data_IF_305944436873
#
_entry.id   IF_305944436873
#
_cell.length_a   1.000
_cell.length_b   1.000
_cell.length_c   1.000
_cell.angle_alpha   90.00
_cell.angle_beta   90.00
_cell.angle_gamma   90.00
#
_symmetry.space_group_name_H-M   'P 1'
#
loop_
_entity.id
_entity.type
_entity.pdbx_description
1 polymer ?
#
# COMPACT_ATOMS: atom_id res chain seq x y z
N UNK A 1 -17.62 -42.63 15.24
CA UNK A 1 -16.36 -42.02 15.52
C UNK A 1 -16.29 -41.23 15.35
N UNK A 2 -16.05 -40.00 16.37
CA UNK A 2 -15.62 -38.67 16.19
C UNK A 2 -14.48 -38.57 16.13
N UNK A 3 -13.78 -38.22 14.83
CA UNK A 3 -12.72 -38.07 14.21
C UNK A 3 -12.31 -36.30 14.66
N UNK A 4 -11.15 -36.99 16.14
CA UNK A 4 -10.27 -35.83 16.50
C UNK A 4 -9.46 -34.90 15.72
N UNK A 5 -10.02 -33.85 15.74
CA UNK A 5 -9.36 -32.75 15.03
C UNK A 5 -8.16 -32.43 15.59
N UNK A 6 -6.78 -33.10 14.68
CA UNK A 6 -5.42 -32.87 15.26
C UNK A 6 -5.28 -31.42 15.43
N UNK A 7 -5.61 -31.04 16.47
CA UNK A 7 -4.64 -29.26 16.58
C UNK A 7 -3.76 -29.41 16.45
N UNK A 8 -3.15 -28.51 15.29
CA UNK A 8 -2.05 -28.65 15.07
C UNK A 8 -0.67 -28.16 16.16
N UNK A 9 0.34 -28.75 15.99
CA UNK A 9 1.62 -28.69 17.28
C UNK A 9 1.34 -26.98 17.19
N UNK A 10 1.22 -26.90 18.73
CA UNK A 10 1.77 -25.49 18.81
C UNK A 10 2.85 -25.29 18.26
N UNK A 11 3.96 -24.60 17.02
CA UNK A 11 4.49 -24.02 17.26
C UNK A 11 5.24 -23.23 18.56
N UNK A 12 6.24 -23.62 18.93
CA UNK A 12 6.82 -22.82 20.24
C UNK A 12 7.03 -21.37 19.63
N UNK A 13 7.28 -21.16 18.59
CA UNK A 13 7.32 -19.52 17.82
C UNK A 13 5.76 -18.70 18.17
N UNK A 14 4.72 -19.30 18.46
CA UNK A 14 3.63 -18.65 18.99
C UNK A 14 3.34 -17.80 19.93
N UNK A 15 3.99 -18.31 20.85
CA UNK A 15 4.57 -17.22 22.38
C UNK A 15 4.60 -15.78 21.79
N UNK A 16 5.73 -15.58 20.65
CA UNK A 16 6.33 -14.43 20.13
C UNK A 16 5.65 -13.08 19.88
N UNK A 17 5.61 -11.80 20.17
CA UNK A 17 4.36 -11.30 20.06
C UNK A 17 5.10 -10.56 18.55
N UNK A 18 3.89 -9.59 18.27
CA UNK A 18 4.14 -9.28 16.50
C UNK A 18 5.35 -8.47 16.70
N UNK A 19 6.22 -7.94 17.20
CA UNK A 19 7.10 -6.73 17.32
C UNK A 19 8.34 -7.83 17.58
N UNK A 20 8.48 -8.73 18.36
CA UNK A 20 9.56 -9.72 18.70
C UNK A 20 9.84 -10.60 17.01
N UNK A 21 8.89 -10.78 16.13
CA UNK A 21 8.66 -11.22 14.76
C UNK A 21 9.51 -10.25 14.15
N UNK A 22 9.11 -9.40 14.06
CA UNK A 22 9.36 -8.14 13.08
C UNK A 22 11.30 -8.34 13.57
N UNK A 23 11.38 -7.83 14.85
CA UNK A 23 12.73 -7.69 15.40
C UNK A 23 13.53 -8.84 14.68
N UNK A 24 13.10 -10.23 14.95
CA UNK A 24 13.70 -11.44 14.52
C UNK A 24 14.28 -11.05 12.63
N UNK A 25 13.00 -10.73 12.28
CA UNK A 25 13.13 -10.54 10.91
C UNK A 25 14.23 -9.77 10.40
N UNK A 26 14.54 -8.53 10.80
CA UNK A 26 14.74 -7.13 10.97
C UNK A 26 16.86 -7.82 10.68
N UNK A 27 16.66 -8.57 12.07
CA UNK A 27 18.47 -9.26 12.06
C UNK A 27 18.84 -9.93 11.19
N UNK A 28 17.66 -10.39 9.77
CA UNK A 28 18.30 -11.15 8.94
C UNK A 28 18.24 -11.01 7.59
N UNK A 29 17.52 -9.28 7.84
CA UNK A 29 17.33 -8.57 6.08
C UNK A 29 19.01 -7.39 6.29
N UNK A 30 18.82 -7.50 5.30
CA UNK A 30 20.19 -6.23 4.35
C UNK A 30 20.04 -4.95 4.76
N UNK A 31 20.52 -3.54 4.76
CA UNK A 31 19.79 -2.26 4.46
C UNK A 31 19.50 -2.34 3.15
N UNK A 32 18.32 -1.75 3.11
CA UNK A 32 17.89 -1.26 1.35
C UNK A 32 17.34 -2.43 0.57
N UNK A 33 17.16 -3.87 1.75
CA UNK A 33 17.00 -5.37 0.67
C UNK A 33 15.13 -5.47 1.40
N UNK A 34 14.75 -6.10 0.25
CA UNK A 34 13.25 -6.70 0.71
C UNK A 34 13.21 -7.81 1.14
N UNK A 35 12.56 -8.51 1.75
CA UNK A 35 12.26 -9.73 2.50
C UNK A 35 12.09 -10.64 1.02
N UNK A 36 11.77 -10.23 -0.03
CA UNK A 36 11.86 -11.66 -0.42
C UNK A 36 12.75 -11.25 -1.48
N UNK A 37 13.87 -10.22 -1.36
CA UNK A 37 15.56 -10.16 -1.84
C UNK A 37 16.24 -11.20 -1.27
N UNK A 38 15.96 -11.06 0.48
CA UNK A 38 16.84 -11.74 0.98
C UNK A 38 16.13 -13.63 0.96
N UNK A 39 15.20 -13.87 0.92
CA UNK A 39 15.03 -15.24 0.32
C UNK A 39 15.86 -15.26 -0.38
N UNK A 40 16.06 -14.41 -1.97
CA UNK A 40 16.72 -14.63 -2.82
C UNK A 40 17.86 -15.07 -2.73
N UNK A 41 18.89 -13.74 -1.91
CA UNK A 41 20.23 -13.92 -1.78
C UNK A 41 20.43 -15.47 -0.93
N UNK A 42 19.51 -15.56 0.68
CA UNK A 42 19.80 -16.79 0.92
C UNK A 42 19.66 -17.93 0.81
N UNK A 43 18.50 -17.83 -0.50
CA UNK A 43 18.66 -19.43 -1.27
C UNK A 43 19.17 -19.01 -2.33
N UNK A 44 20.35 -18.31 -3.21
CA UNK A 44 21.62 -18.82 -3.82
C UNK A 44 20.63 -18.85 -5.36
N UNK A 45 19.47 -18.04 -5.49
CA UNK A 45 18.47 -17.87 -6.41
C UNK A 45 19.09 -16.36 -7.63
N UNK A 46 19.67 -15.78 -6.90
CA UNK A 46 19.82 -13.94 -7.35
C UNK A 46 21.13 -14.68 -8.45
N UNK A 47 21.35 -15.62 -8.70
CA UNK A 47 22.72 -15.67 -9.91
C UNK A 47 22.79 -16.54 -11.29
N UNK A 48 21.21 -17.38 -11.73
CA UNK A 48 21.25 -17.78 -12.66
C UNK A 48 20.21 -17.16 -13.82
N UNK A 49 21.32 -16.73 -14.64
CA UNK A 49 20.63 -16.46 -16.12
C UNK A 49 20.67 -17.40 -16.74
N UNK A 50 19.42 -18.13 -17.03
CA UNK A 50 19.27 -19.38 -18.39
C UNK A 50 20.27 -19.10 -19.38
N UNK A 51 21.63 -19.93 -19.23
CA UNK A 51 22.24 -20.50 -20.12
C UNK A 51 23.78 -20.44 -19.98
N UNK A 52 24.00 -21.53 -20.13
CA UNK A 52 25.12 -22.47 -20.75
C UNK A 52 25.74 -23.32 -19.57
N UNK A 53 25.79 -24.66 -19.39
CA UNK A 53 26.63 -26.14 -19.27
C UNK A 53 27.57 -25.98 -18.61
N UNK A 54 28.64 -26.62 -17.15
CA UNK A 54 29.46 -27.00 -16.66
C UNK A 54 30.79 -26.28 -17.11
N UNK A 55 31.20 -25.34 -15.89
CA UNK A 55 32.82 -26.39 -15.50
C UNK A 55 33.19 -25.45 -14.38
N UNK A 56 33.93 -26.19 -13.28
CA UNK A 56 35.09 -25.69 -12.23
C UNK A 56 35.53 -24.57 -11.90
N UNK A 57 35.60 -23.64 -10.95
CA UNK A 57 36.03 -24.13 -9.87
C UNK A 57 36.87 -23.19 -9.18
N UNK A 58 36.37 -23.00 -7.88
CA UNK A 58 37.15 -21.54 -6.79
C UNK A 58 36.95 -20.27 -6.43
N UNK A 59 36.49 -20.16 -5.25
CA UNK A 59 36.69 -19.42 -3.92
C UNK A 59 35.65 -17.64 -4.06
N UNK A 60 34.79 -18.46 -3.46
CA UNK A 60 34.12 -17.88 -2.03
C UNK A 60 33.26 -18.72 -1.37
N UNK A 61 33.46 -19.55 -0.53
CA UNK A 61 33.46 -20.81 0.33
C UNK A 61 32.35 -20.02 1.61
N UNK A 62 31.87 -19.00 1.36
CA UNK A 62 30.51 -18.03 2.53
C UNK A 62 29.17 -17.84 1.74
N UNK A 63 29.77 -18.30 0.36
CA UNK A 63 27.34 -17.53 -0.52
C UNK A 63 27.01 -19.05 -0.41
N UNK A 64 27.66 -20.32 0.27
CA UNK A 64 27.10 -21.73 0.26
C UNK A 64 25.63 -21.39 1.36
N UNK A 65 24.82 -20.85 0.65
CA UNK A 65 23.26 -21.17 1.32
C UNK A 65 23.48 -21.36 2.71
N UNK A 66 23.15 -20.21 3.17
CA UNK A 66 22.69 -20.06 4.54
C UNK A 66 21.18 -20.41 4.51
N UNK A 67 20.60 -22.06 4.85
CA UNK A 67 19.72 -22.98 4.54
C UNK A 67 19.08 -22.37 6.13
N UNK A 68 19.61 -22.40 6.91
CA UNK A 68 18.84 -22.04 8.12
C UNK A 68 18.21 -20.34 8.95
N UNK A 69 19.27 -20.05 7.67
CA UNK A 69 18.87 -18.33 8.12
C UNK A 69 17.73 -18.50 6.89
N UNK A 70 17.89 -19.01 5.65
CA UNK A 70 16.55 -18.96 4.66
C UNK A 70 15.16 -19.85 5.73
N UNK A 71 14.94 -20.82 6.25
CA UNK A 71 14.39 -21.66 6.57
C UNK A 71 13.53 -20.64 7.59
N UNK A 72 14.84 -20.13 8.75
CA UNK A 72 14.20 -19.54 9.91
C UNK A 72 13.51 -17.45 9.55
N UNK A 73 13.95 -17.71 8.78
CA UNK A 73 13.36 -16.11 7.41
C UNK A 73 11.64 -16.85 7.08
N UNK A 74 11.84 -17.73 6.29
CA UNK A 74 10.01 -18.34 5.99
C UNK A 74 9.52 -18.33 7.11
N UNK A 75 9.88 -19.24 7.88
CA UNK A 75 9.05 -19.56 9.26
C UNK A 75 8.76 -18.63 10.24
N UNK A 76 9.51 -17.28 10.07
CA UNK A 76 9.21 -15.74 10.74
C UNK A 76 8.26 -15.01 9.63
N UNK A 77 8.08 -15.49 8.24
CA UNK A 77 7.39 -14.22 7.91
C UNK A 77 6.34 -15.79 7.48
N UNK A 78 6.19 -16.89 7.41
CA UNK A 78 4.66 -17.36 7.75
C UNK A 78 3.94 -17.22 8.71
N UNK A 79 4.65 -17.18 10.22
CA UNK A 79 4.36 -16.57 11.34
C UNK A 79 3.51 -14.57 10.67
N UNK A 80 4.44 -13.32 10.53
CA UNK A 80 3.70 -12.54 10.31
C UNK A 80 2.63 -12.59 9.92
N UNK A 81 2.55 -13.43 8.72
CA UNK A 81 1.09 -13.46 7.26
C UNK A 81 0.24 -14.14 8.45
N UNK A 82 0.08 -15.12 9.21
CA UNK A 82 -0.83 -15.64 10.11
C UNK A 82 -1.25 -14.57 11.08
N UNK A 83 -0.12 -13.11 11.40
CA UNK A 83 -0.81 -12.19 12.24
C UNK A 83 -1.49 -11.48 11.68
N UNK A 84 -1.22 -11.28 10.11
CA UNK A 84 -2.21 -10.32 9.33
C UNK A 84 -1.38 -8.99 8.71
N UNK A 85 -0.22 -9.75 8.33
CA UNK A 85 0.76 -8.61 7.77
C UNK A 85 1.18 -9.50 6.77
N UNK A 86 0.32 -9.51 5.14
CA UNK A 86 0.00 -10.07 4.17
C UNK A 86 1.25 -9.53 2.95
N UNK A 87 1.84 -8.74 3.77
CA UNK A 87 2.72 -7.66 2.44
C UNK A 87 4.67 -8.19 2.72
N UNK A 88 3.97 -8.83 4.14
CA UNK A 88 6.11 -9.00 4.33
C UNK A 88 6.66 -9.03 3.45
N UNK A 89 6.54 -9.59 2.24
CA UNK A 89 7.46 -10.41 1.31
C UNK A 89 8.17 -9.35 0.53
N UNK A 90 7.27 -7.85 0.06
CA UNK A 90 7.14 -6.48 0.00
C UNK A 90 7.94 -5.66 0.65
N UNK A 91 8.07 -5.78 1.68
CA UNK A 91 8.38 -4.75 3.04
C UNK A 91 10.31 -4.77 2.86
N UNK A 92 10.54 -3.16 3.21
CA UNK A 92 12.05 -3.22 2.87
C UNK A 92 12.37 -2.97 4.49
N UNK A 93 13.42 -3.48 4.70
CA UNK A 93 14.34 -3.15 6.32
C UNK A 93 13.78 -1.68 6.60
N UNK A 94 13.90 -0.83 5.67
CA UNK A 94 13.72 0.39 6.62
C UNK A 94 12.32 0.92 7.01
N UNK A 95 11.03 -0.25 6.17
CA UNK A 95 9.74 -0.29 6.77
C UNK A 95 9.82 -1.01 8.24
N UNK A 96 10.20 -2.29 7.70
CA UNK A 96 9.93 -2.94 8.86
C UNK A 96 10.49 -2.46 10.88
N UNK A 97 11.35 -1.14 10.14
CA UNK A 97 12.54 -0.76 11.49
C UNK A 97 11.44 0.70 11.65
N UNK A 98 10.63 1.02 10.92
CA UNK A 98 9.31 2.05 11.41
C UNK A 98 8.43 1.35 11.83
N UNK A 99 8.20 0.57 11.65
CA UNK A 99 6.73 -0.49 11.93
C UNK A 99 7.40 -0.56 13.49
N UNK A 100 8.13 -1.27 13.74
CA UNK A 100 8.88 -1.99 14.77
C UNK A 100 9.12 -0.46 16.11
N UNK A 101 9.32 0.73 15.36
CA UNK A 101 9.89 2.15 16.37
C UNK A 101 8.17 2.68 16.39
N UNK A 102 7.59 2.89 15.48
CA UNK A 102 5.72 2.80 15.68
C UNK A 102 4.91 1.88 17.15
N UNK A 103 5.40 0.33 17.01
CA UNK A 103 4.58 -0.11 17.76
C UNK A 103 5.40 -0.23 18.80
N UNK A 104 6.26 0.42 19.27
CA UNK A 104 7.50 0.24 20.98
C UNK A 104 6.71 1.95 21.15
N UNK A 105 6.86 2.41 20.19
CA UNK A 105 6.05 4.02 20.91
C UNK A 105 5.10 4.25 21.61
N UNK A 106 4.54 3.02 21.11
CA UNK A 106 2.92 3.15 21.58
C UNK A 106 2.63 2.95 23.26
N UNK A 107 3.66 2.81 23.74
CA UNK A 107 3.57 2.83 24.91
C UNK A 107 2.91 4.54 25.99
N UNK A 108 1.75 4.27 26.35
CA UNK A 108 0.77 5.25 26.71
C UNK A 108 2.17 6.44 27.66
N UNK A 109 1.60 7.31 27.08
CA UNK A 109 1.94 8.63 26.69
C UNK A 109 1.89 9.49 28.75
N UNK A 110 2.55 9.04 29.48
CA UNK A 110 2.54 9.23 30.81
C UNK A 110 3.37 10.53 30.61
N UNK A 111 3.51 11.66 30.52
CA UNK A 111 3.65 13.23 30.64
C UNK A 111 4.82 13.41 31.36
N UNK A 112 6.27 13.53 30.78
CA UNK A 112 6.68 15.00 31.88
C UNK A 112 7.85 15.13 30.33
N UNK A 113 7.28 16.42 29.95
CA UNK A 113 8.19 17.47 29.69
C UNK A 113 9.78 17.98 29.52
N UNK A 114 9.62 18.72 28.44
CA UNK A 114 11.00 19.86 28.36
C UNK A 114 12.82 19.33 28.26
N UNK A 115 13.29 19.73 27.35
CA UNK A 115 14.20 19.95 26.93
C UNK A 115 14.64 20.33 25.82
N UNK A 116 14.45 21.28 24.51
CA UNK A 116 15.68 21.14 23.55
C UNK A 116 16.31 20.85 22.83
N UNK A 117 15.82 20.33 21.16
CA UNK A 117 16.35 21.31 20.37
C UNK A 117 15.35 20.68 19.32
N UNK A 118 15.64 21.74 18.19
CA UNK A 118 14.73 22.33 16.89
C UNK A 118 14.63 21.59 16.00
N UNK A 119 13.40 21.82 15.76
CA UNK A 119 12.93 21.35 13.92
C UNK A 119 11.92 19.55 14.22
N UNK A 120 10.87 19.69 13.93
CA UNK A 120 10.02 19.09 13.23
C UNK A 120 8.31 19.43 13.18
N UNK A 121 7.77 20.25 14.38
CA UNK A 121 6.68 20.18 14.35
C UNK A 121 5.97 20.99 13.87
N UNK A 122 5.76 20.89 12.53
CA UNK A 122 4.97 21.58 11.31
C UNK A 122 4.24 20.74 10.18
N UNK A 123 3.95 19.71 11.22
CA UNK A 123 3.15 18.52 10.25
C UNK A 123 1.72 18.40 11.15
N UNK A 124 0.69 19.36 11.59
CA UNK A 124 -0.24 18.80 12.35
C UNK A 124 -1.30 19.66 12.09
N UNK A 125 -1.44 20.59 11.19
CA UNK A 125 -2.69 21.28 10.62
C UNK A 125 -3.70 20.73 9.64
N UNK A 126 -3.37 19.41 9.77
CA UNK A 126 -4.20 18.24 9.35
C UNK A 126 -5.56 17.59 10.13
N UNK A 127 -5.52 18.30 11.59
CA UNK A 127 -6.11 18.20 12.58
C UNK A 127 -7.42 19.10 13.04
N UNK A 128 -8.25 18.68 11.85
CA UNK A 128 -9.94 19.23 11.33
C UNK A 128 -10.75 18.20 11.58
N UNK A 129 -11.39 18.22 12.69
CA UNK A 129 -12.22 17.04 12.90
C UNK A 129 -13.57 17.77 11.99
N UNK A 130 -13.73 16.64 10.95
CA UNK A 130 -15.16 16.37 10.31
C UNK A 130 -15.71 15.09 10.29
N UNK A 131 -16.68 15.77 10.53
CA UNK A 131 -18.15 15.08 10.62
C UNK A 131 -18.76 13.91 10.60
N UNK A 132 -19.27 12.94 10.98
CA UNK A 132 -19.89 11.73 11.15
C UNK A 132 -21.02 11.86 10.16
N UNK A 133 -20.57 11.11 9.09
CA UNK A 133 -21.58 10.20 8.03
C UNK A 133 -21.17 9.07 6.77
N UNK A 134 -21.05 8.44 6.91
CA UNK A 134 -21.29 7.26 5.60
C UNK A 134 -20.01 7.01 5.17
N UNK A 135 -19.07 6.26 4.74
CA UNK A 135 -19.32 4.49 4.71
C UNK A 135 -18.57 3.94 3.88
N UNK A 136 -17.31 2.86 4.19
CA UNK A 136 -16.91 1.65 3.93
C UNK A 136 -16.47 2.18 2.27
N UNK A 137 -15.39 2.69 1.76
CA UNK A 137 -14.47 1.44 1.46
C UNK A 137 -12.73 1.91 0.80
N UNK A 138 -11.75 2.14 1.46
CA UNK A 138 -10.63 2.59 1.18
C UNK A 138 -9.47 1.34 -0.03
N UNK A 139 -9.43 1.48 -0.95
CA UNK A 139 -8.26 0.97 -1.68
C UNK A 139 -7.41 1.61 -2.04
N UNK A 140 -6.24 1.66 -1.29
CA UNK A 140 -5.15 2.47 -0.95
C UNK A 140 -4.29 2.34 -2.33
N UNK A 141 -4.38 2.57 -3.73
CA UNK A 141 -3.65 2.57 -4.74
C UNK A 141 -2.84 3.95 -4.83
N UNK A 142 -1.49 3.67 -4.36
CA UNK A 142 -0.76 5.03 -4.84
C UNK A 142 -0.40 4.67 -6.16
N UNK A 143 -1.17 4.80 -7.17
CA UNK A 143 -0.87 4.91 -8.35
C UNK A 143 -0.86 6.71 -8.68
N UNK A 144 -0.03 7.66 -9.41
CA UNK A 144 -0.34 8.84 -9.67
C UNK A 144 -1.65 8.72 -10.13
N UNK A 145 -3.09 8.73 -9.56
CA UNK A 145 -4.34 8.60 -10.60
C UNK A 145 -4.22 10.25 -11.20
N UNK A 146 -4.15 10.15 -12.33
CA UNK A 146 -5.31 11.41 -13.20
C UNK A 146 -6.48 11.40 -12.82
N UNK A 147 -6.75 11.60 -11.71
CA UNK A 147 -8.28 11.12 -11.26
C UNK A 147 -9.08 12.27 -12.16
N UNK A 148 -9.66 12.18 -13.22
CA UNK A 148 -10.30 13.12 -13.91
C UNK A 148 -11.60 13.38 -13.28
N UNK A 149 -11.35 15.06 -12.94
CA UNK A 149 -12.50 15.47 -12.64
C UNK A 149 -13.19 16.37 -13.57
N UNK A 150 -14.62 16.10 -13.40
CA UNK A 150 -15.34 16.98 -14.48
C UNK A 150 -16.70 17.82 -13.88
N UNK A 151 -16.59 18.71 -14.70
CA UNK A 151 -17.82 19.81 -14.19
C UNK A 151 -18.76 19.94 -15.54
N UNK A 152 -19.52 20.47 -15.05
CA UNK A 152 -20.69 20.47 -16.50
C UNK A 152 -21.96 21.66 -16.34
N UNK A 153 -22.22 22.21 -16.69
CA UNK A 153 -23.28 23.24 -17.20
C UNK A 153 -24.65 22.64 -18.09
N UNK A 154 -26.00 23.22 -17.83
CA UNK A 154 -27.25 23.18 -18.67
C UNK A 154 -27.50 23.17 -19.84
N UNK A 155 -26.90 24.74 -20.12
CA UNK A 155 -26.54 25.62 -21.15
C UNK A 155 -25.47 26.13 -21.56
N UNK A 156 -25.69 26.42 -22.69
CA UNK A 156 -24.00 26.62 -23.60
C UNK A 156 -23.74 28.56 -23.11
N UNK A 157 -24.53 29.07 -22.10
CA UNK A 157 -24.45 30.31 -21.92
C UNK A 157 -23.06 30.33 -21.35
N UNK A 158 -22.65 31.99 -21.21
CA UNK A 158 -21.33 32.35 -20.00
C UNK A 158 -22.08 32.45 -18.74
N UNK A 159 -23.28 32.54 -18.23
CA UNK A 159 -23.76 32.75 -17.03
C UNK A 159 -24.53 31.95 -16.39
N UNK A 160 -24.04 30.87 -17.47
CA UNK A 160 -24.93 29.57 -16.98
C UNK A 160 -24.09 29.16 -15.16
N UNK A 161 -24.76 28.45 -14.24
CA UNK A 161 -24.04 27.59 -13.19
C UNK A 161 -23.61 26.69 -13.25
N UNK A 162 -21.82 26.18 -13.09
CA UNK A 162 -21.30 25.35 -13.48
C UNK A 162 -21.13 24.41 -11.95
N UNK A 163 -21.52 23.50 -12.27
CA UNK A 163 -21.44 22.11 -11.47
C UNK A 163 -20.73 21.55 -11.63
N UNK A 164 -19.75 21.27 -10.11
CA UNK A 164 -18.05 20.49 -10.43
C UNK A 164 -17.63 21.03 -9.22
N UNK A 165 -16.41 19.95 -8.81
CA UNK A 165 -16.14 19.01 -9.52
C UNK A 165 -16.89 17.64 -9.21
N UNK A 166 -16.82 16.38 -9.90
CA UNK A 166 -17.59 15.67 -9.93
C UNK A 166 -16.20 14.63 -10.71
N UNK A 167 -16.70 13.14 -9.60
CA UNK A 167 -15.92 11.92 -10.34
C UNK A 167 -16.33 11.62 -11.78
N UNK A 168 -15.83 10.79 -12.69
CA UNK A 168 -15.75 10.08 -13.99
C UNK A 168 -16.90 9.09 -13.62
N UNK A 169 -16.99 8.76 -12.62
CA UNK A 169 -18.50 7.33 -12.15
C UNK A 169 -19.54 7.81 -11.89
N UNK A 170 -19.69 9.45 -10.94
CA UNK A 170 -20.71 10.21 -10.72
C UNK A 170 -21.34 10.73 -11.94
N UNK A 171 -20.49 10.94 -12.55
CA UNK A 171 -20.52 11.58 -14.23
C UNK A 171 -21.39 10.18 -15.38
N UNK A 172 -20.66 9.35 -15.17
CA UNK A 172 -21.51 8.09 -15.65
C UNK A 172 -22.97 7.59 -14.95
N UNK A 173 -22.65 7.63 -13.91
CA UNK A 173 -23.93 6.72 -13.67
C UNK A 173 -25.28 8.44 -13.74
N UNK A 174 -25.53 9.38 -13.61
CA UNK A 174 -25.88 10.31 -14.06
C UNK A 174 -27.06 10.03 -15.57
N UNK A 175 -26.06 9.46 -16.54
CA UNK A 175 -25.96 9.06 -17.69
C UNK A 175 -26.76 8.05 -18.01
N UNK A 176 -26.56 7.16 -16.76
CA UNK A 176 -26.84 5.75 -16.96
C UNK A 176 -28.56 6.07 -16.37
N UNK A 177 -28.57 6.73 -15.51
CA UNK A 177 -30.13 7.05 -14.45
C UNK A 177 -30.78 8.13 -15.75
N UNK A 178 -30.60 8.63 -16.53
CA UNK A 178 -31.07 9.61 -17.41
C UNK A 178 -31.06 10.53 -17.16
N UNK A 179 -30.64 11.27 -16.12
CA UNK A 179 -30.36 12.82 -15.76
C UNK A 179 -30.09 13.77 -16.99
N UNK A 180 -29.11 13.04 -17.58
CA UNK A 180 -28.39 13.89 -18.51
C UNK A 180 -29.02 13.41 -20.42
N UNK A 181 -30.45 13.16 -19.97
CA UNK A 181 -31.14 12.66 -21.31
C UNK A 181 -31.19 13.74 -22.68
N UNK A 182 -31.27 15.10 -22.11
CA UNK A 182 -31.41 16.21 -23.12
C UNK A 182 -29.74 16.41 -23.45
N UNK A 183 -28.95 16.02 -22.74
CA UNK A 183 -27.26 16.51 -22.78
C UNK A 183 -26.88 17.46 -22.25
N UNK A 184 -25.93 17.47 -21.31
CA UNK A 184 -25.24 18.36 -20.53
C UNK A 184 -23.80 18.75 -21.19
N UNK A 185 -23.43 19.59 -21.24
CA UNK A 185 -22.09 20.31 -21.53
C UNK A 185 -20.91 20.42 -20.32
N UNK A 186 -20.37 19.74 -20.51
CA UNK A 186 -19.36 19.17 -19.42
C UNK A 186 -17.43 19.30 -20.10
N UNK A 187 -16.91 19.47 -19.54
CA UNK A 187 -15.35 19.74 -19.67
C UNK A 187 -14.35 18.90 -18.05
N UNK A 188 -13.07 18.70 -18.15
CA UNK A 188 -12.21 18.69 -17.43
C UNK A 188 -11.62 19.53 -16.61
N UNK A 189 -11.61 19.61 -15.02
CA UNK A 189 -11.40 20.16 -14.16
C UNK A 189 -9.64 20.33 -14.77
N UNK A 190 -9.10 19.38 -14.41
CA UNK A 190 -7.18 19.63 -15.11
C UNK A 190 -6.69 20.40 -16.38
N UNK A 191 -7.67 20.95 -17.08
CA UNK A 191 -7.70 21.33 -18.48
C UNK A 191 -8.46 22.47 -18.20
N UNK A 192 -7.85 23.43 -17.48
CA UNK A 192 -8.19 25.11 -17.52
C UNK A 192 -8.41 25.88 -18.94
N UNK A 193 -9.50 25.91 -19.10
CA UNK A 193 -9.94 26.83 -20.37
C UNK A 193 -10.11 26.02 -21.27
N UNK A 194 -10.60 24.64 -21.18
CA UNK A 194 -10.74 23.98 -22.36
C UNK A 194 -12.30 23.97 -22.62
N UNK A 195 -12.97 23.56 -23.87
CA UNK A 195 -14.28 23.86 -24.34
C UNK A 195 -15.35 23.12 -24.26
N UNK A 196 -16.41 23.40 -23.76
CA UNK A 196 -17.24 22.61 -23.19
C UNK A 196 -17.86 21.61 -24.23
N UNK A 197 -17.70 20.20 -23.90
CA UNK A 197 -18.42 19.66 -24.96
C UNK A 197 -19.52 18.67 -24.49
N UNK A 198 -20.42 18.55 -25.24
CA UNK A 198 -22.14 17.57 -25.05
C UNK A 198 -21.63 16.28 -24.34
N UNK A 199 -21.88 15.85 -23.06
CA UNK A 199 -21.76 14.75 -22.34
C UNK A 199 -22.12 13.39 -23.09
N UNK A 200 -22.75 13.85 -24.27
CA UNK A 200 -23.38 12.04 -25.49
C UNK A 200 -22.55 12.44 -26.59
N UNK A 201 -21.17 12.95 -26.07
CA UNK A 201 -19.83 12.88 -27.51
C UNK A 201 -18.69 12.31 -26.48
N UNK A 202 -18.94 12.58 -24.84
CA UNK A 202 -17.93 12.02 -23.77
C UNK A 202 -18.46 10.34 -23.68
N UNK A 203 -17.75 9.64 -23.47
CA UNK A 203 -17.63 8.46 -22.67
C UNK A 203 -16.96 8.58 -21.71
N UNK A 204 -17.13 8.35 -20.40
CA UNK A 204 -16.63 8.45 -19.03
C UNK A 204 -16.12 7.34 -18.57
N UNK A 205 -16.59 6.06 -19.79
CA UNK A 205 -15.65 4.87 -19.05
C UNK A 205 -14.51 5.07 -18.82
N UNK A 206 -13.94 5.74 -20.33
CA UNK A 206 -12.91 5.45 -20.67
C UNK A 206 -11.95 6.35 -19.45
N UNK A 207 -12.48 6.73 -18.61
CA UNK A 207 -12.14 7.67 -17.13
C UNK A 207 -12.27 7.04 -16.04
N UNK A 208 -12.88 5.73 -15.99
CA UNK A 208 -13.44 5.37 -14.82
C UNK A 208 -12.42 3.78 -13.82
#
# INVERSE_FOLDING_TARGET
EEEEEEMPAEDPLAAYTQQQLVEAVVELLQPGETVAAALRRLGGLGGRKKGKLREENQSTEEASRDTEKLDRLTALADRLVGSGMFEIYQQSYEKLAYVMKSMTSKKPAVRQTKSDDEEEDELDMFGDKFDEKIGEKEEDDNQVSDEVMWEYKWENEEKSEVYGPFTSQQMQGWVDEGYFSSGVYCRRVDQDGSQFYNSRRIDFDLFT
#
